data_IF_084450988526
#
_entry.id   IF_084450988526
#
_cell.length_a   1.000
_cell.length_b   1.000
_cell.length_c   1.000
_cell.angle_alpha   90.00
_cell.angle_beta   90.00
_cell.angle_gamma   90.00
#
_symmetry.space_group_name_H-M   'P 1'
#
loop_
_entity.id
_entity.type
_entity.pdbx_description
1 polymer ?
#
# COMPACT_ATOMS: atom_id res chain seq x y z
N UNK A 1 -28.78 -3.81 -30.13
CA UNK A 1 -27.28 -3.94 -30.74
C UNK A 1 -26.38 -2.64 -30.61
N UNK A 2 -26.61 -1.89 -29.65
CA UNK A 2 -25.44 -0.88 -28.82
C UNK A 2 -24.60 -1.21 -27.64
N UNK A 3 -25.42 -2.57 -26.82
CA UNK A 3 -24.84 -2.30 -25.74
C UNK A 3 -23.84 -3.41 -26.22
N UNK A 4 -23.51 -4.05 -27.19
CA UNK A 4 -22.12 -5.00 -27.56
C UNK A 4 -20.78 -3.82 -27.73
N UNK A 5 -21.00 -2.92 -28.12
CA UNK A 5 -20.08 -1.26 -28.51
C UNK A 5 -19.56 -0.79 -27.16
N UNK A 6 -20.53 -0.83 -26.31
CA UNK A 6 -19.87 -0.42 -25.17
C UNK A 6 -18.86 -1.00 -24.39
N UNK A 7 -18.50 -2.45 -24.65
CA UNK A 7 -17.75 -3.09 -23.72
C UNK A 7 -16.53 -2.94 -24.35
N UNK A 8 -16.20 -2.38 -25.57
CA UNK A 8 -15.16 -1.81 -25.95
C UNK A 8 -14.60 -0.45 -25.84
N UNK A 9 -15.18 0.37 -24.80
CA UNK A 9 -15.03 1.79 -24.67
C UNK A 9 -13.90 1.18 -23.24
N UNK A 10 -12.61 1.40 -23.91
CA UNK A 10 -11.29 0.76 -22.76
C UNK A 10 -11.77 1.41 -21.32
N UNK A 11 -12.13 0.54 -20.68
CA UNK A 11 -12.18 0.48 -19.47
C UNK A 11 -10.39 0.94 -18.57
N UNK A 12 -10.39 2.38 -18.58
CA UNK A 12 -9.19 2.50 -18.27
C UNK A 12 -8.06 1.95 -17.71
N UNK A 13 -7.72 1.20 -17.84
CA UNK A 13 -6.56 0.11 -17.27
C UNK A 13 -5.61 0.85 -16.31
N UNK A 14 -5.12 1.67 -16.97
CA UNK A 14 -4.93 2.94 -15.86
C UNK A 14 -5.11 3.63 -14.68
N UNK A 15 -6.79 3.57 -14.95
CA UNK A 15 -7.42 4.10 -13.96
C UNK A 15 -7.47 2.94 -12.82
N UNK A 16 -8.16 1.59 -13.04
CA UNK A 16 -7.79 0.51 -12.59
C UNK A 16 -6.85 -0.07 -11.84
N UNK A 17 -5.74 0.19 -12.43
CA UNK A 17 -4.31 -0.31 -11.63
C UNK A 17 -3.99 1.14 -10.91
N UNK A 18 -3.98 2.42 -10.59
CA UNK A 18 -4.15 3.39 -9.81
C UNK A 18 -5.20 3.18 -8.60
N UNK A 19 -6.56 2.76 -8.78
CA UNK A 19 -7.59 2.12 -7.75
C UNK A 19 -7.15 1.09 -7.07
N UNK A 20 -6.45 0.41 -7.73
CA UNK A 20 -5.80 -1.17 -6.90
C UNK A 20 -4.27 -1.26 -6.46
N UNK A 21 -3.72 0.22 -7.15
CA UNK A 21 -2.48 0.48 -6.49
C UNK A 21 -2.85 1.47 -5.04
N UNK A 22 -3.79 2.14 -4.82
CA UNK A 22 -4.32 2.85 -3.94
C UNK A 22 -5.05 2.46 -2.54
N UNK A 23 -5.47 1.02 -3.01
CA UNK A 23 -6.16 0.12 -1.62
C UNK A 23 -5.80 0.13 -0.67
N UNK A 24 -4.25 -0.61 -0.82
CA UNK A 24 -3.03 -1.00 0.32
C UNK A 24 -2.35 0.43 0.73
N UNK A 25 -2.33 1.74 -0.60
CA UNK A 25 -1.44 2.52 -0.03
C UNK A 25 -1.13 2.83 1.47
N UNK A 26 -2.31 3.32 2.39
CA UNK A 26 -2.72 3.49 3.99
C UNK A 26 -1.62 2.81 4.84
N UNK A 27 -1.97 1.32 4.47
CA UNK A 27 -1.28 0.28 5.20
C UNK A 27 -0.18 0.35 5.16
N UNK A 28 0.14 0.20 4.15
CA UNK A 28 2.18 0.44 3.59
C UNK A 28 2.51 1.37 4.48
N UNK A 29 1.76 2.77 4.25
CA UNK A 29 2.62 3.81 4.76
C UNK A 29 2.70 3.86 6.30
N UNK A 30 1.38 2.98 6.45
CA UNK A 30 1.54 2.49 8.56
C UNK A 30 2.62 1.48 8.82
N UNK A 31 2.78 0.77 7.59
CA UNK A 31 3.93 -0.38 7.90
C UNK A 31 5.01 0.20 7.52
N UNK A 32 5.57 1.33 6.91
CA UNK A 32 6.80 1.72 6.83
C UNK A 32 6.83 2.64 7.63
N UNK A 33 6.14 3.11 7.83
CA UNK A 33 6.30 4.39 9.28
C UNK A 33 7.11 3.16 10.38
N UNK A 34 6.07 2.23 11.00
CA UNK A 34 6.63 1.29 11.85
C UNK A 34 8.00 1.08 11.89
N UNK A 35 8.23 0.55 10.62
CA UNK A 35 9.83 -0.08 10.22
C UNK A 35 10.75 1.10 10.39
N UNK A 36 10.24 2.56 9.90
CA UNK A 36 11.49 3.02 10.40
C UNK A 36 11.51 4.09 11.77
N UNK A 37 10.51 3.56 12.57
CA UNK A 37 10.81 3.92 14.04
C UNK A 37 11.32 3.01 14.64
N UNK A 38 10.61 1.79 14.11
CA UNK A 38 11.78 0.22 14.75
C UNK A 38 12.63 0.89 14.45
N UNK A 39 13.98 0.86 13.17
CA UNK A 39 14.81 1.18 12.78
C UNK A 39 15.45 1.90 13.86
N UNK A 40 15.17 3.09 13.67
CA UNK A 40 15.35 4.89 14.53
C UNK A 40 15.71 4.42 15.88
N UNK A 41 14.96 3.31 16.43
CA UNK A 41 15.30 2.60 17.95
C UNK A 41 16.11 1.87 18.20
N UNK A 42 16.08 1.06 17.08
CA UNK A 42 17.71 0.33 17.19
C UNK A 42 19.37 1.28 16.91
N UNK A 43 18.95 2.17 16.21
CA UNK A 43 20.43 2.86 16.21
C UNK A 43 21.08 3.21 17.68
N UNK A 44 20.14 3.51 18.92
CA UNK A 44 20.07 3.87 20.16
C UNK A 44 20.46 2.96 20.90
N UNK A 45 19.89 1.74 21.13
CA UNK A 45 19.33 0.36 21.85
C UNK A 45 18.95 -1.20 21.07
N UNK A 46 19.47 -1.77 21.24
CA UNK A 46 18.86 -3.26 20.76
C UNK A 46 17.81 -3.50 21.15
N UNK A 47 16.66 -3.85 20.14
CA UNK A 47 15.21 -3.96 20.84
C UNK A 47 14.79 -5.48 19.59
N UNK A 48 14.48 -6.24 19.97
CA UNK A 48 13.30 -6.89 19.20
C UNK A 48 12.34 -6.08 18.25
N UNK A 49 12.08 -6.86 17.10
CA UNK A 49 10.41 -6.60 16.57
C UNK A 49 9.25 -7.13 17.95
N UNK A 50 9.59 -7.84 18.20
CA UNK A 50 8.48 -8.46 18.64
C UNK A 50 8.06 -7.87 20.24
N UNK A 51 9.37 -6.99 20.49
CA UNK A 51 8.95 -6.21 22.03
C UNK A 51 9.20 -4.56 21.84
N UNK A 52 9.05 -3.98 20.18
CA UNK A 52 8.71 -2.61 19.58
C UNK A 52 7.24 -3.22 19.26
N UNK A 53 6.75 -3.76 18.92
CA UNK A 53 5.42 -3.82 18.61
C UNK A 53 4.12 -3.99 20.36
N UNK A 54 4.64 -4.16 20.98
CA UNK A 54 4.04 -4.24 22.51
C UNK A 54 4.20 -2.82 23.19
#
# INVERSE_FOLDING_TARGET
AVERQMSHMERNSVRAAYIHKAEHIDERRLMLQWWADFLDVNREREVSPYDFGK
#
